data_IF_983536001955
#
_entry.id   IF_983536001955
#
_cell.length_a   1.000
_cell.length_b   1.000
_cell.length_c   1.000
_cell.angle_alpha   90.00
_cell.angle_beta   90.00
_cell.angle_gamma   90.00
#
_symmetry.space_group_name_H-M   'P 1'
#
loop_
_entity.id
_entity.type
_entity.pdbx_description
1 polymer ?
#
# COMPACT_ATOMS: atom_id res chain seq x y z
N UNK A 1 -60.12 39.57 17.93
CA UNK A 1 -59.01 38.03 18.78
C UNK A 1 -58.51 37.76 18.16
N UNK A 2 -59.00 37.50 17.17
CA UNK A 2 -57.72 36.55 15.92
C UNK A 2 -56.65 37.15 15.84
N UNK A 3 -56.68 38.67 14.86
CA UNK A 3 -55.73 39.19 14.96
C UNK A 3 -54.19 39.21 15.58
N UNK A 4 -54.19 39.16 16.97
CA UNK A 4 -53.50 39.39 17.92
C UNK A 4 -52.41 37.65 18.05
N UNK A 5 -53.11 36.46 17.47
CA UNK A 5 -52.49 35.43 17.97
C UNK A 5 -51.83 35.41 16.49
N UNK A 6 -51.71 35.39 15.01
CA UNK A 6 -51.14 35.68 13.75
C UNK A 6 -49.49 36.63 14.53
N UNK A 7 -49.30 37.65 14.86
CA UNK A 7 -48.61 38.72 14.70
C UNK A 7 -47.76 38.03 16.20
N UNK A 8 -47.96 37.14 17.16
CA UNK A 8 -47.68 36.24 17.89
C UNK A 8 -46.52 35.30 17.59
N UNK A 9 -47.42 34.71 16.74
CA UNK A 9 -46.94 33.64 16.04
C UNK A 9 -45.77 34.04 15.05
N UNK A 10 -45.91 34.88 14.34
CA UNK A 10 -44.82 35.14 13.52
C UNK A 10 -43.51 35.64 14.10
N UNK A 11 -43.71 36.39 15.30
CA UNK A 11 -42.39 36.95 16.21
C UNK A 11 -41.70 35.51 16.66
N UNK A 12 -42.59 34.45 16.91
CA UNK A 12 -41.33 33.20 17.50
C UNK A 12 -41.33 32.55 16.39
N UNK A 13 -41.22 32.53 15.63
CA UNK A 13 -40.73 31.86 14.05
C UNK A 13 -39.64 32.70 13.72
N UNK A 14 -39.59 34.44 13.74
CA UNK A 14 -38.27 35.07 13.81
C UNK A 14 -37.30 35.15 14.01
N UNK A 15 -37.61 34.79 15.73
CA UNK A 15 -37.07 34.65 17.18
C UNK A 15 -35.97 33.48 16.55
N UNK A 16 -36.62 32.24 16.39
CA UNK A 16 -36.54 30.56 16.17
C UNK A 16 -35.24 30.87 14.99
N UNK A 17 -35.37 31.48 13.96
CA UNK A 17 -35.02 31.27 12.51
C UNK A 17 -33.32 32.12 12.70
N UNK A 18 -33.15 33.34 14.15
CA UNK A 18 -32.07 33.97 14.05
C UNK A 18 -31.19 33.42 15.05
N UNK A 19 -31.80 32.16 15.03
CA UNK A 19 -30.66 31.21 16.05
C UNK A 19 -29.57 30.30 15.47
N UNK A 20 -29.85 30.19 14.41
CA UNK A 20 -28.74 29.58 13.42
C UNK A 20 -27.91 30.43 12.94
N UNK A 21 -26.97 31.29 13.37
CA UNK A 21 -25.70 31.87 13.25
C UNK A 21 -24.74 30.89 13.23
N UNK A 22 -24.54 30.09 12.50
CA UNK A 22 -23.20 29.09 11.97
C UNK A 22 -22.24 29.79 12.85
N UNK A 23 -21.66 28.81 14.13
CA UNK A 23 -20.51 29.43 14.90
C UNK A 23 -19.17 29.51 14.02
N UNK A 24 -18.79 31.13 13.84
CA UNK A 24 -17.54 31.28 13.66
C UNK A 24 -16.71 29.82 13.58
N UNK A 25 -16.44 29.95 12.09
CA UNK A 25 -15.51 28.70 11.77
C UNK A 25 -14.38 29.31 12.56
N UNK A 26 -13.52 28.36 12.94
CA UNK A 26 -12.26 28.78 13.65
C UNK A 26 -11.37 28.77 12.55
N UNK A 27 -10.45 29.61 11.43
CA UNK A 27 -9.73 29.52 10.62
C UNK A 27 -8.42 28.50 10.29
N UNK A 28 -8.27 27.82 12.29
CA UNK A 28 -7.15 27.16 12.49
C UNK A 28 -7.29 26.04 12.71
N UNK A 29 -8.45 25.53 12.86
CA UNK A 29 -9.33 24.24 12.95
C UNK A 29 -8.65 22.93 12.30
N UNK A 30 -8.16 23.49 10.84
CA UNK A 30 -7.56 22.34 10.16
C UNK A 30 -6.45 22.12 10.05
N UNK A 31 -6.00 23.98 10.24
CA UNK A 31 -4.33 23.82 9.78
C UNK A 31 -3.56 22.73 10.67
N UNK A 32 -2.55 23.10 9.62
CA UNK A 32 -1.44 22.07 10.00
C UNK A 32 0.03 22.82 10.23
N UNK A 33 1.43 23.14 11.21
CA UNK A 33 2.37 23.52 9.93
C UNK A 33 3.20 23.10 9.67
N UNK A 34 3.84 23.52 8.99
CA UNK A 34 4.49 22.93 7.75
C UNK A 34 5.57 21.61 8.01
N UNK A 35 5.58 20.65 7.33
CA UNK A 35 5.95 19.16 7.45
C UNK A 35 6.79 18.41 6.54
N UNK A 36 7.92 17.87 7.12
CA UNK A 36 9.05 17.32 6.57
C UNK A 36 8.26 16.09 6.77
N UNK A 37 7.40 15.04 6.57
CA UNK A 37 6.99 13.38 7.20
C UNK A 37 6.82 13.42 5.67
N UNK A 38 7.22 11.97 5.27
CA UNK A 38 7.68 11.68 3.64
C UNK A 38 6.88 10.05 3.86
N UNK A 39 6.59 9.58 2.31
CA UNK A 39 6.44 8.69 2.17
C UNK A 39 7.74 7.62 1.28
N UNK A 40 7.53 6.32 1.66
CA UNK A 40 8.93 5.42 1.14
C UNK A 40 7.79 4.57 0.09
N UNK A 41 8.35 4.33 -0.97
CA UNK A 41 7.37 3.72 -1.99
C UNK A 41 8.41 2.40 -2.47
N UNK A 42 7.99 1.20 -2.61
CA UNK A 42 9.03 0.40 -3.67
C UNK A 42 8.78 0.24 -4.78
N UNK A 43 9.43 0.68 -5.64
CA UNK A 43 8.82 0.46 -7.11
C UNK A 43 9.67 -1.00 -7.65
N UNK A 44 9.02 -1.76 -7.85
CA UNK A 44 9.75 -2.70 -8.38
C UNK A 44 10.33 -2.69 -9.69
N UNK A 45 11.07 -3.61 -9.85
CA UNK A 45 12.13 -3.50 -11.36
C UNK A 45 11.34 -3.86 -12.49
N UNK A 46 10.72 -3.66 -13.06
CA UNK A 46 10.10 -3.50 -14.06
C UNK A 46 9.01 -2.50 -15.17
N UNK A 47 8.78 -1.44 -14.84
CA UNK A 47 7.91 -0.47 -15.37
C UNK A 47 6.37 -0.89 -15.43
N UNK A 48 5.87 -1.29 -14.45
CA UNK A 48 4.58 -1.66 -14.77
C UNK A 48 4.34 -0.13 -15.25
N UNK A 49 3.20 -0.95 -16.82
CA UNK A 49 2.23 -0.68 -16.93
C UNK A 49 1.32 0.89 -16.47
N UNK A 50 1.10 1.66 -17.18
CA UNK A 50 0.35 2.87 -16.35
C UNK A 50 -0.89 2.12 -15.87
N UNK A 51 -1.40 2.37 -14.28
CA UNK A 51 -2.33 2.42 -13.79
C UNK A 51 -2.41 0.85 -12.93
N UNK A 52 -1.63 -0.03 -12.53
CA UNK A 52 -1.54 -1.65 -12.12
C UNK A 52 -0.59 -1.33 -11.15
N UNK A 53 0.01 -0.55 -10.38
CA UNK A 53 0.42 -0.28 -9.35
C UNK A 53 0.67 0.96 -8.59
N UNK A 54 0.26 1.13 -7.41
CA UNK A 54 0.06 1.88 -6.41
C UNK A 54 1.63 1.22 -5.37
N UNK A 55 2.57 1.98 -5.71
CA UNK A 55 4.04 1.12 -4.93
C UNK A 55 3.57 0.87 -3.40
N UNK A 56 4.11 0.00 -2.70
CA UNK A 56 3.84 -0.11 -1.26
C UNK A 56 4.70 0.83 -0.47
N UNK A 57 4.50 0.93 0.58
CA UNK A 57 5.11 1.56 2.17
C UNK A 57 5.69 0.68 1.97
N UNK A 58 7.37 1.15 2.06
CA UNK A 58 8.58 0.05 2.92
C UNK A 58 9.47 0.69 3.60
N UNK A 59 9.79 0.20 4.25
CA UNK A 59 11.43 1.05 4.79
C UNK A 59 12.42 -0.05 4.52
N UNK A 60 12.24 -0.68 3.61
CA UNK A 60 13.19 -1.78 3.14
C UNK A 60 13.37 -2.31 1.74
N UNK A 61 14.14 -1.56 1.23
CA UNK A 61 14.17 -1.63 -0.60
C UNK A 61 14.92 -2.87 -1.13
N UNK A 62 14.46 -3.28 -2.29
CA UNK A 62 15.23 -4.19 -2.72
C UNK A 62 15.78 -3.84 -4.35
N UNK A 63 15.22 -2.87 -4.80
CA UNK A 63 15.97 -2.60 -6.16
C UNK A 63 15.53 -1.25 -6.21
N UNK A 64 14.20 -0.70 -6.21
CA UNK A 64 14.23 1.09 -6.29
C UNK A 64 12.70 1.86 -5.77
N UNK A 65 12.68 2.87 -5.39
CA UNK A 65 12.23 3.03 -4.54
C UNK A 65 12.03 4.78 -5.21
N UNK A 66 10.65 4.90 -4.53
CA UNK A 66 10.16 6.49 -4.80
C UNK A 66 9.98 7.25 -3.45
N UNK A 67 10.18 8.12 -3.11
CA UNK A 67 10.51 9.01 -1.86
C UNK A 67 9.66 10.27 -2.07
N UNK A 68 8.40 10.36 -1.55
CA UNK A 68 7.92 11.59 -1.58
C UNK A 68 7.25 12.30 -0.46
N UNK A 69 7.49 13.64 -0.61
CA UNK A 69 7.10 14.48 0.90
C UNK A 69 5.64 14.56 0.79
N UNK A 70 4.88 14.38 2.16
CA UNK A 70 3.50 14.63 2.01
C UNK A 70 2.91 16.05 2.05
N UNK A 71 3.81 16.76 2.52
CA UNK A 71 3.61 18.77 2.36
C UNK A 71 3.37 18.47 0.85
N UNK A 72 2.81 19.58 -0.22
CA UNK A 72 2.13 20.00 -1.02
C UNK A 72 2.07 21.44 -1.31
N UNK A 73 3.03 22.18 -2.16
CA UNK A 73 3.52 23.30 -2.84
C UNK A 73 4.58 23.84 -2.50
N UNK A 74 5.61 22.97 -1.69
CA UNK A 74 6.65 23.30 -0.68
C UNK A 74 7.82 23.71 -1.63
N UNK A 75 9.31 23.95 -0.72
CA UNK A 75 10.14 23.75 -1.31
C UNK A 75 10.75 22.38 -0.85
N UNK A 76 11.70 21.47 -1.57
CA UNK A 76 12.32 20.56 -0.82
C UNK A 76 13.50 20.31 -0.94
N UNK A 77 14.12 19.74 -0.52
CA UNK A 77 15.50 19.44 -0.09
C UNK A 77 15.61 18.29 0.43
N UNK A 78 16.26 17.39 -0.52
CA UNK A 78 16.20 15.51 -0.01
C UNK A 78 17.63 15.34 -0.25
N UNK A 79 18.60 14.52 1.29
CA UNK A 79 19.49 13.72 1.24
C UNK A 79 19.35 12.67 1.63
N UNK A 80 20.07 12.15 0.04
CA UNK A 80 19.60 10.58 0.31
C UNK A 80 21.47 9.60 -0.14
N UNK A 81 21.56 9.30 1.14
CA UNK A 81 23.09 8.87 1.00
C UNK A 81 24.41 9.87 0.69
N UNK A 82 24.91 9.76 -0.59
CA UNK A 82 25.43 11.02 -1.13
C UNK A 82 24.83 11.96 -1.99
N UNK A 83 23.37 11.73 -2.02
CA UNK A 83 22.52 12.48 -3.30
C UNK A 83 22.13 13.42 -2.74
N UNK A 84 21.76 14.83 -3.12
CA UNK A 84 20.98 16.00 -3.15
C UNK A 84 19.80 16.08 -4.21
N UNK A 85 18.56 15.85 -3.81
CA UNK A 85 17.37 16.28 -5.06
C UNK A 85 16.33 17.32 -4.31
N UNK A 86 15.91 18.00 -5.56
CA UNK A 86 14.93 19.38 -5.19
C UNK A 86 13.12 19.26 -5.59
N UNK A 87 13.25 17.93 -5.85
CA UNK A 87 11.67 17.37 -6.41
C UNK A 87 11.06 16.51 -5.09
N UNK A 88 9.52 17.27 -5.12
CA UNK A 88 8.34 16.86 -3.96
C UNK A 88 9.05 15.03 -4.30
N UNK A 89 8.78 14.21 -4.94
CA UNK A 89 8.81 13.07 -5.18
C UNK A 89 10.37 12.56 -6.18
N UNK A 90 11.39 11.56 -5.72
CA UNK A 90 11.97 11.63 -6.07
C UNK A 90 12.27 10.00 -6.63
N UNK A 91 12.51 9.74 -7.34
CA UNK A 91 12.59 7.98 -7.81
C UNK A 91 14.68 7.56 -8.23
N UNK A 92 14.37 6.94 -7.35
CA UNK A 92 16.50 6.10 -7.37
C UNK A 92 16.06 4.68 -7.11
N UNK A 93 17.14 4.32 -8.14
CA UNK A 93 17.39 2.86 -8.06
C UNK A 93 18.88 2.44 -7.30
N UNK A 94 18.64 1.14 -6.40
CA UNK A 94 19.55 1.16 -5.28
C UNK A 94 20.43 -0.10 -5.56
N UNK A 95 20.27 -0.56 -7.11
CA UNK A 95 20.91 -1.60 -7.35
C UNK A 95 22.45 -1.04 -7.44
N UNK A 96 23.08 -1.92 -6.96
CA UNK A 96 25.20 -1.73 -6.59
C UNK A 96 25.22 -0.93 -5.26
N UNK A 97 24.07 -1.30 -4.34
CA UNK A 97 24.08 -0.76 -2.96
C UNK A 97 24.35 -2.02 -2.39
N UNK A 98 25.13 -1.93 -1.25
CA UNK A 98 25.64 -3.09 0.10
C UNK A 98 24.48 -3.75 0.25
N UNK A 99 24.50 -4.80 0.47
CA UNK A 99 23.31 -5.79 0.67
C UNK A 99 23.46 -5.71 2.45
N UNK A 100 21.45 -5.07 2.80
CA UNK A 100 21.71 -5.06 4.61
C UNK A 100 21.94 -3.53 4.85
N UNK A 101 23.15 -2.44 3.87
CA UNK A 101 23.50 -1.42 4.05
C UNK A 101 21.78 -0.11 5.02
N UNK A 102 22.28 0.52 5.69
CA UNK A 102 21.30 1.31 6.32
C UNK A 102 21.66 2.58 5.72
N UNK A 103 20.43 3.63 4.58
CA UNK A 103 21.14 4.87 4.13
C UNK A 103 19.84 5.48 5.06
N UNK A 104 20.29 6.86 5.53
CA UNK A 104 19.51 7.41 5.83
C UNK A 104 19.13 8.54 4.94
N UNK A 105 17.77 9.11 4.84
CA UNK A 105 16.91 9.72 4.15
C UNK A 105 16.49 10.98 4.97
N UNK A 106 17.08 12.08 4.64
CA UNK A 106 16.39 13.22 5.44
C UNK A 106 15.82 14.15 3.73
N UNK A 107 14.71 14.30 4.71
CA UNK A 107 13.64 15.52 3.79
C UNK A 107 13.63 16.78 4.75
N UNK A 108 13.61 17.76 3.75
CA UNK A 108 13.70 19.21 4.38
C UNK A 108 12.74 19.93 3.23
N UNK A 109 11.54 20.39 3.91
CA UNK A 109 10.49 21.36 3.75
C UNK A 109 10.93 22.78 4.35
N UNK A 110 10.76 23.37 3.21
CA UNK A 110 10.66 24.73 3.45
C UNK A 110 9.34 25.68 2.60
N UNK A 111 7.99 26.08 3.23
CA UNK A 111 7.06 26.68 3.06
C UNK A 111 6.96 28.33 3.86
N UNK A 112 6.01 29.13 3.60
CA UNK A 112 5.46 30.17 3.97
C UNK A 112 4.77 30.09 4.99
N UNK A 113 5.54 30.32 6.06
CA UNK A 113 5.16 30.18 7.89
C UNK A 113 3.52 30.73 7.47
N UNK A 114 2.71 29.82 8.65
CA UNK A 114 1.19 30.09 9.09
C UNK A 114 1.59 30.78 10.74
N UNK A 115 1.80 32.18 11.14
CA UNK A 115 1.70 32.49 11.95
C UNK A 115 0.67 32.91 12.94
N UNK A 116 -0.64 33.38 11.57
CA UNK A 116 -1.97 32.97 12.20
C UNK A 116 -2.44 32.16 12.87
N UNK A 117 -1.91 30.88 12.72
CA UNK A 117 -2.76 29.38 13.53
C UNK A 117 -1.34 28.91 14.55
N UNK A 118 -0.38 28.98 13.99
CA UNK A 118 1.31 28.95 14.56
C UNK A 118 2.10 29.89 14.65
N UNK A 119 1.85 30.63 15.68
CA UNK A 119 3.40 32.05 15.91
C UNK A 119 4.44 31.17 15.87
N UNK A 120 4.97 30.44 16.22
CA UNK A 120 6.08 29.95 15.99
C UNK A 120 6.54 28.65 15.35
N UNK A 121 5.76 28.59 14.08
CA UNK A 121 5.75 28.43 12.53
C UNK A 121 7.14 29.09 12.24
N UNK A 122 7.93 28.37 11.74
CA UNK A 122 9.17 29.52 11.14
C UNK A 122 9.14 28.94 9.22
N UNK A 123 8.22 28.23 8.88
CA UNK A 123 7.99 27.96 7.76
C UNK A 123 9.12 26.25 7.73
N UNK A 124 9.76 26.12 7.99
CA UNK A 124 11.04 24.84 7.53
C UNK A 124 10.60 23.55 8.78
N UNK A 125 10.95 22.83 8.02
CA UNK A 125 10.64 21.34 9.07
C UNK A 125 11.53 20.55 8.06
N UNK A 126 12.42 19.34 9.06
CA UNK A 126 13.22 18.60 8.87
C UNK A 126 12.87 16.80 9.51
N UNK A 127 13.08 15.88 8.90
CA UNK A 127 12.64 14.61 8.78
C UNK A 127 14.04 13.50 8.41
N UNK A 128 14.25 12.71 9.30
CA UNK A 128 15.02 11.70 8.87
C UNK A 128 14.66 10.54 9.17
N UNK A 129 14.72 9.16 8.37
CA UNK A 129 14.12 7.99 8.28
C UNK A 129 15.33 7.53 7.47
N UNK A 130 15.73 6.37 8.18
CA UNK A 130 16.38 5.12 7.75
C UNK A 130 15.42 4.02 7.03
N UNK A 131 16.42 3.80 5.98
CA UNK A 131 16.08 2.74 4.37
C UNK A 131 17.13 1.69 4.82
N UNK A 132 16.86 0.33 4.87
CA UNK A 132 17.35 -1.15 4.54
C UNK A 132 17.64 -0.88 3.19
N UNK A 133 18.28 -1.63 2.60
CA UNK A 133 18.39 -2.12 1.08
C UNK A 133 19.23 -3.43 1.05
N UNK A 134 18.18 -4.09 1.08
CA UNK A 134 18.41 -5.86 1.03
C UNK A 134 18.28 -6.72 -0.40
N UNK A 135 18.83 -6.82 -0.96
CA UNK A 135 19.60 -7.59 -2.48
C UNK A 135 18.79 -9.35 -2.14
N UNK A 136 18.83 -9.98 -1.27
CA UNK A 136 18.73 -11.08 -0.71
C UNK A 136 17.18 -10.73 -0.96
N UNK A 137 16.53 -11.38 -2.07
CA UNK A 137 15.34 -11.91 -1.91
C UNK A 137 14.51 -12.68 -0.75
N UNK A 138 13.77 -12.41 0.14
CA UNK A 138 13.28 -12.79 0.78
C UNK A 138 12.85 -14.36 0.91
N UNK A 139 13.32 -15.73 1.35
CA UNK A 139 13.59 -16.93 0.74
C UNK A 139 11.82 -17.18 0.98
N UNK A 140 10.96 -16.79 0.03
CA UNK A 140 9.61 -16.91 -0.05
C UNK A 140 9.80 -18.57 -0.74
N UNK A 141 10.41 -19.66 -1.29
CA UNK A 141 10.71 -20.62 -2.07
C UNK A 141 10.59 -21.48 -0.71
N UNK A 142 10.04 -22.33 -0.44
CA UNK A 142 9.75 -23.17 0.36
C UNK A 142 8.23 -23.53 0.74
N UNK A 143 8.38 -24.57 2.19
CA UNK A 143 6.68 -24.97 2.40
C UNK A 143 6.88 -24.43 3.89
N UNK A 144 5.63 -23.19 3.88
CA UNK A 144 4.70 -22.70 5.13
C UNK A 144 3.83 -23.53 5.40
N UNK A 145 3.70 -23.35 7.10
CA UNK A 145 2.82 -23.40 7.75
C UNK A 145 1.94 -22.28 7.53
N UNK A 146 0.27 -22.57 7.63
CA UNK A 146 -0.24 -21.01 7.61
C UNK A 146 -1.25 -21.23 8.85
N UNK A 147 -1.88 -19.91 9.20
CA UNK A 147 -2.78 -20.15 10.61
C UNK A 147 -3.19 -18.94 9.99
N UNK A 148 -4.57 -19.44 9.57
CA UNK A 148 -6.12 -18.52 9.22
C UNK A 148 -6.11 -17.08 11.13
N UNK A 149 -6.89 -16.14 10.52
CA UNK A 149 -6.48 -15.01 11.25
C UNK A 149 -8.02 -14.82 11.35
N UNK A 150 -8.81 -15.53 11.32
CA UNK A 150 -10.61 -15.28 11.47
C UNK A 150 -11.00 -16.94 11.85
N UNK A 151 -9.64 -17.84 11.51
CA UNK A 151 -9.88 -18.85 12.91
C UNK A 151 -8.64 -19.54 12.74
N UNK A 152 -8.06 -19.12 14.12
CA UNK A 152 -6.54 -19.05 14.61
C UNK A 152 -6.50 -20.96 14.75
N UNK A 153 -7.24 -21.73 15.21
CA UNK A 153 -7.09 -23.07 15.40
C UNK A 153 -6.51 -24.09 13.85
N UNK A 154 -7.55 -23.12 12.68
CA UNK A 154 -7.29 -23.05 11.35
C UNK A 154 -6.08 -23.41 10.70
N UNK A 155 -5.44 -24.30 10.79
CA UNK A 155 -4.05 -24.27 9.92
C UNK A 155 -3.98 -25.39 8.48
N UNK A 156 -3.07 -24.59 7.84
CA UNK A 156 -2.63 -25.41 6.73
C UNK A 156 -1.00 -25.35 6.20
N UNK A 157 -0.82 -26.17 5.38
CA UNK A 157 0.22 -25.86 4.58
C UNK A 157 0.34 -25.64 3.14
N UNK A 158 1.35 -24.72 2.73
CA UNK A 158 1.43 -24.58 0.91
C UNK A 158 2.90 -24.71 0.85
N UNK A 159 2.93 -24.99 -0.50
CA UNK A 159 4.70 -24.62 -0.68
C UNK A 159 4.47 -23.56 -2.15
N UNK A 160 5.79 -22.70 -2.15
CA UNK A 160 6.25 -21.90 -3.63
C UNK A 160 7.16 -22.58 -3.68
N UNK A 161 7.66 -23.02 -5.10
CA UNK A 161 8.98 -23.52 -5.68
C UNK A 161 8.83 -22.91 -6.99
N UNK A 162 9.87 -22.57 -7.37
CA UNK A 162 9.91 -22.47 -8.92
C UNK A 162 9.84 -23.82 -9.99
N UNK A 163 9.31 -23.68 -11.34
CA UNK A 163 8.57 -24.53 -11.54
C UNK A 163 9.19 -24.24 -13.20
N UNK A 164 9.47 -24.93 -14.10
CA UNK A 164 10.05 -24.52 -15.42
C UNK A 164 8.82 -25.31 -16.29
N UNK A 165 8.14 -24.91 -17.39
CA UNK A 165 7.11 -25.67 -18.26
C UNK A 165 7.66 -24.98 -19.43
N UNK A 166 8.04 -25.92 -20.14
CA UNK A 166 8.81 -26.01 -21.80
C UNK A 166 9.99 -25.19 -21.46
N UNK A 167 10.25 -23.72 -21.84
CA UNK A 167 11.20 -22.63 -22.66
C UNK A 167 10.64 -21.81 -21.01
N UNK A 168 10.18 -21.56 -20.53
CA UNK A 168 9.72 -20.90 -19.58
C UNK A 168 9.33 -20.88 -18.13
N UNK A 169 9.90 -19.86 -17.48
CA UNK A 169 10.07 -20.29 -15.92
C UNK A 169 9.08 -19.62 -15.42
N UNK A 170 8.07 -20.22 -14.00
CA UNK A 170 6.91 -20.11 -13.45
C UNK A 170 7.27 -20.52 -11.79
N UNK A 171 6.18 -19.38 -11.41
CA UNK A 171 6.35 -20.16 -9.62
C UNK A 171 4.99 -20.75 -9.83
N UNK A 172 5.22 -22.33 -8.82
CA UNK A 172 3.89 -22.51 -8.78
C UNK A 172 3.98 -22.79 -7.32
N UNK A 173 2.35 -22.81 -6.82
CA UNK A 173 1.52 -22.39 -5.68
C UNK A 173 1.38 -24.09 -5.29
N UNK A 174 1.19 -25.36 -4.45
CA UNK A 174 0.97 -25.89 -4.02
C UNK A 174 -0.24 -25.90 -2.82
N UNK A 175 -0.89 -26.34 -2.61
CA UNK A 175 -2.04 -26.40 -1.22
C UNK A 175 -2.46 -25.36 -0.94
N UNK A 176 -2.70 -24.55 -1.60
CA UNK A 176 -3.02 -23.24 -1.20
C UNK A 176 -4.81 -23.81 -0.81
N UNK A 177 -5.63 -23.17 0.12
CA UNK A 177 -7.04 -23.92 1.03
C UNK A 177 -7.90 -23.44 -0.28
N UNK A 178 -8.93 -24.36 -0.22
CA UNK A 178 -9.80 -24.77 -1.30
C UNK A 178 -10.75 -23.94 -1.65
N UNK A 179 -10.31 -23.71 -2.97
CA UNK A 179 -11.44 -23.35 -4.21
C UNK A 179 -10.80 -22.36 -5.57
N UNK A 180 -9.16 -23.14 -5.27
CA UNK A 180 -8.52 -22.49 -6.64
C UNK A 180 -7.85 -24.40 -7.04
N UNK A 181 -7.54 -23.91 -8.25
CA UNK A 181 -7.36 -25.84 -8.97
C UNK A 181 -5.94 -25.78 -8.37
N UNK A 182 -5.95 -27.01 -8.07
CA UNK A 182 -4.77 -27.68 -7.44
C UNK A 182 -3.08 -26.95 -7.96
N UNK A 183 -2.61 -26.42 -9.28
CA UNK A 183 -2.05 -25.88 -9.19
C UNK A 183 -1.64 -24.55 -9.90
N UNK A 184 -0.97 -23.75 -8.94
CA UNK A 184 -1.43 -22.46 -10.17
C UNK A 184 0.24 -22.23 -10.15
N UNK A 185 0.21 -21.96 -11.94
CA UNK A 185 1.27 -21.87 -12.67
C UNK A 185 1.51 -20.60 -12.83
N UNK A 186 2.54 -19.88 -12.43
CA UNK A 186 2.47 -18.19 -13.54
C UNK A 186 3.91 -18.19 -13.33
N UNK A 187 3.45 -17.46 -14.50
CA UNK A 187 4.66 -16.80 -15.70
C UNK A 187 5.63 -15.96 -14.46
N UNK A 188 6.93 -15.92 -14.81
CA UNK A 188 7.81 -15.29 -13.75
C UNK A 188 7.46 -13.41 -13.89
N UNK A 189 7.13 -13.09 -15.45
CA UNK A 189 7.12 -11.89 -15.44
C UNK A 189 5.78 -11.19 -14.80
N UNK A 190 5.21 -11.73 -14.13
CA UNK A 190 4.12 -11.32 -13.53
C UNK A 190 4.33 -10.85 -12.12
N UNK A 191 5.20 -11.93 -11.97
CA UNK A 191 5.69 -12.10 -10.43
C UNK A 191 6.48 -10.25 -9.87
N UNK A 192 5.55 -9.76 -9.11
CA UNK A 192 6.52 -8.36 -8.77
C UNK A 192 6.91 -8.77 -7.16
N UNK A 193 8.46 -8.73 -7.43
CA UNK A 193 8.98 -9.07 -5.74
C UNK A 193 9.55 -7.31 -5.69
N UNK A 194 8.66 -6.83 -4.58
CA UNK A 194 9.82 -6.08 -3.20
C UNK A 194 10.01 -6.59 -2.06
N UNK A 195 10.40 -6.00 -1.61
CA UNK A 195 11.31 -6.74 -0.46
C UNK A 195 10.36 -7.37 0.77
N UNK A 196 9.23 -6.24 1.32
CA UNK A 196 7.84 -6.52 2.11
C UNK A 196 7.05 -7.35 1.26
N UNK A 197 6.81 -6.97 0.24
CA UNK A 197 5.52 -7.12 -1.09
C UNK A 197 5.79 -7.90 -1.65
N UNK A 198 5.08 -9.18 -2.12
CA UNK A 198 4.86 -10.14 -3.67
C UNK A 198 3.63 -10.01 -3.62
N UNK A 199 3.49 -9.27 -4.85
CA UNK A 199 1.48 -9.55 -5.36
C UNK A 199 2.12 -10.08 -6.53
N UNK A 200 0.69 -10.99 -6.66
CA UNK A 200 0.81 -12.23 -7.40
C UNK A 200 -0.63 -12.14 -8.18
N UNK A 201 -0.40 -12.03 -9.15
CA UNK A 201 -2.15 -11.68 -10.03
C UNK A 201 -1.87 -12.84 -11.38
N UNK A 202 -2.97 -13.57 -10.98
CA UNK A 202 -2.98 -15.25 -11.77
C UNK A 202 -4.38 -14.66 -12.35
N UNK A 203 -4.57 -15.39 -13.60
CA UNK A 203 -5.80 -15.41 -14.37
C UNK A 203 -5.68 -17.13 -14.50
N UNK A 204 -6.62 -17.57 -13.86
CA UNK A 204 -6.77 -19.47 -14.03
C UNK A 204 -7.46 -19.42 -14.94
N UNK A 205 -6.80 -20.21 -16.01
CA UNK A 205 -7.63 -21.22 -17.32
C UNK A 205 -7.66 -22.47 -16.96
N UNK A 206 -9.19 -22.62 -16.95
CA UNK A 206 -10.11 -24.41 -16.61
C UNK A 206 -9.58 -24.98 -18.27
N UNK A 207 -8.89 -25.80 -18.21
CA UNK A 207 -8.89 -27.21 -19.57
C UNK A 207 -10.01 -27.22 -20.01
N UNK A 208 -10.74 -26.75 -20.56
CA UNK A 208 -11.96 -27.65 -21.31
C UNK A 208 -13.05 -26.47 -22.13
N UNK A 209 -12.69 -25.59 -22.58
CA UNK A 209 -13.06 -24.59 -23.38
C UNK A 209 -14.30 -23.81 -23.06
N UNK A 210 -14.90 -24.05 -21.74
CA UNK A 210 -15.45 -23.02 -20.79
C UNK A 210 -14.51 -21.67 -19.76
N UNK A 211 -14.00 -21.25 -20.33
CA UNK A 211 -13.05 -20.88 -19.52
C UNK A 211 -13.81 -19.42 -18.64
N UNK A 212 -14.08 -19.79 -17.51
CA UNK A 212 -13.90 -18.67 -16.00
C UNK A 212 -12.87 -18.09 -16.04
N UNK A 213 -13.23 -16.44 -16.28
CA UNK A 213 -12.41 -15.74 -15.54
C UNK A 213 -12.06 -15.62 -14.38
N UNK A 214 -10.88 -16.23 -13.95
CA UNK A 214 -11.10 -16.63 -12.39
C UNK A 214 -9.35 -15.45 -12.23
N UNK A 215 -9.71 -14.30 -10.97
CA UNK A 215 -8.55 -13.87 -10.63
C UNK A 215 -8.11 -13.79 -9.19
N UNK A 216 -6.67 -14.22 -8.95
CA UNK A 216 -6.85 -14.00 -7.46
C UNK A 216 -5.32 -12.98 -7.47
N UNK A 217 -5.28 -12.42 -6.03
CA UNK A 217 -4.12 -11.59 -5.85
C UNK A 217 -3.70 -12.32 -4.40
N UNK A 218 -2.43 -12.69 -4.44
CA UNK A 218 -1.87 -12.98 -3.51
C UNK A 218 -0.59 -11.88 -3.15
N UNK A 219 -0.94 -11.61 -1.56
CA UNK A 219 -0.20 -10.46 -0.82
C UNK A 219 0.46 -11.00 0.19
N UNK A 220 2.22 -10.93 0.24
CA UNK A 220 2.84 -11.77 1.18
C UNK A 220 3.35 -10.18 2.08
N UNK A 221 3.62 -10.06 3.18
CA UNK A 221 3.99 -8.84 3.93
C UNK A 221 5.12 -9.21 4.99
N UNK A 222 6.49 -9.31 4.54
CA UNK A 222 7.51 -10.15 5.24
C UNK A 222 7.45 -9.37 6.59
N UNK A 223 7.10 -10.47 7.71
CA UNK A 223 7.36 -9.41 9.45
C UNK A 223 8.69 -9.80 10.11
N UNK A 224 9.47 -10.61 9.65
CA UNK A 224 10.55 -10.81 10.46
C UNK A 224 11.72 -12.33 10.17
N UNK A 225 12.17 -12.70 10.33
CA UNK A 225 12.91 -14.37 9.93
C UNK A 225 11.95 -15.27 9.20
N UNK A 226 11.81 -16.42 9.27
CA UNK A 226 10.61 -17.23 8.59
C UNK A 226 9.57 -16.92 8.56
N UNK A 227 8.58 -15.90 8.87
CA UNK A 227 7.35 -15.25 8.99
C UNK A 227 6.86 -14.35 7.91
N UNK A 228 5.47 -14.40 7.46
CA UNK A 228 4.96 -13.12 6.69
C UNK A 228 3.31 -13.28 7.39
N UNK A 229 3.14 -12.00 7.06
CA UNK A 229 1.46 -11.91 7.10
C UNK A 229 0.81 -11.76 5.98
N UNK A 230 0.24 -12.62 5.69
CA UNK A 230 -0.62 -13.20 3.91
C UNK A 230 -1.87 -12.61 3.56
N UNK A 231 -2.34 -12.06 3.15
CA UNK A 231 -4.06 -11.39 2.14
C UNK A 231 -3.87 -11.98 1.11
N UNK A 232 -4.56 -13.25 0.61
CA UNK A 232 -5.03 -13.87 -0.31
C UNK A 232 -6.51 -13.39 -0.74
N UNK A 233 -6.89 -12.90 -2.01
CA UNK A 233 -7.88 -12.43 -2.26
C UNK A 233 -8.55 -12.73 -3.84
N UNK A 234 -9.24 -13.71 -3.62
CA UNK A 234 -9.89 -14.63 -4.76
C UNK A 234 -11.30 -13.89 -5.53
N UNK A 235 -11.00 -13.06 -7.01
CA UNK A 235 -11.90 -12.51 -7.58
C UNK A 235 -12.66 -13.64 -8.96
N UNK A 236 -14.16 -13.95 -8.91
CA UNK A 236 -14.60 -14.33 -9.86
C UNK A 236 -15.25 -13.30 -10.63
N UNK A 237 -14.93 -13.64 -12.01
CA UNK A 237 -15.40 -12.66 -12.75
C UNK A 237 -16.28 -13.59 -14.03
N UNK A 238 -17.44 -13.02 -14.72
CA UNK A 238 -18.26 -13.86 -15.34
C UNK A 238 -17.55 -13.74 -17.04
N UNK A 239 -18.27 -14.27 -17.47
CA UNK A 239 -17.82 -14.44 -19.31
C UNK A 239 -17.69 -12.54 -19.92
N UNK A 240 -17.94 -11.70 -19.57
CA UNK A 240 -17.83 -10.64 -19.52
C UNK A 240 -17.16 -9.79 -18.87
N UNK A 241 -15.96 -10.13 -18.36
CA UNK A 241 -15.19 -9.72 -17.06
C UNK A 241 -15.66 -9.36 -16.22
N UNK A 242 -16.91 -9.37 -15.96
CA UNK A 242 -17.56 -8.20 -14.88
C UNK A 242 -17.32 -8.77 -13.22
N UNK A 243 -16.99 -8.12 -12.48
CA UNK A 243 -16.55 -9.07 -11.27
C UNK A 243 -18.01 -9.42 -10.28
N UNK A 244 -18.05 -10.72 -10.17
CA UNK A 244 -19.13 -11.20 -9.82
C UNK A 244 -19.06 -11.58 -8.13
N UNK A 245 -17.95 -11.97 -7.94
CA UNK A 245 -17.67 -12.01 -5.96
C UNK A 245 -16.20 -11.68 -6.01
N UNK A 246 -15.96 -11.66 -4.60
CA UNK A 246 -14.67 -11.37 -3.62
C UNK A 246 -14.56 -12.06 -3.01
N UNK A 247 -13.96 -13.29 -2.31
CA UNK A 247 -13.25 -13.72 -1.25
C UNK A 247 -12.09 -13.17 -0.76
N UNK A 248 -11.52 -13.20 0.46
CA UNK A 248 -10.83 -12.66 1.08
C UNK A 248 -10.40 -13.48 2.36
N UNK A 249 -8.75 -14.23 2.34
CA UNK A 249 -8.14 -14.81 3.33
C UNK A 249 -7.36 -14.26 3.96
N UNK A 250 -7.07 -14.04 5.28
CA UNK A 250 -6.13 -12.93 5.97
C UNK A 250 -5.32 -14.59 6.84
N UNK A 251 -4.00 -14.60 6.84
CA UNK A 251 -3.57 -15.67 7.50
C UNK A 251 -1.93 -15.29 7.58
N UNK A 252 -0.97 -15.89 8.63
CA UNK A 252 0.36 -15.95 8.94
C UNK A 252 0.53 -16.72 8.78
N UNK A 253 1.58 -16.77 7.66
CA UNK A 253 2.46 -17.92 7.01
C UNK A 253 3.95 -17.85 7.51
N UNK A 254 4.23 -19.11 8.36
CA UNK A 254 5.56 -19.18 8.73
C UNK A 254 6.19 -20.76 7.99
N UNK A 255 7.54 -20.51 7.39
CA UNK A 255 8.46 -21.03 6.68
C UNK A 255 8.63 -22.39 7.73
N UNK A 256 8.75 -23.37 7.56
CA UNK A 256 8.87 -24.46 8.05
C UNK A 256 10.13 -25.86 7.14
N UNK A 257 10.28 -25.40 5.92
CA UNK A 257 10.93 -26.25 4.81
C UNK A 257 11.81 -25.29 3.72
#
# INVERSE_FOLDING_TARGET
MKTLYFIGLFLLIAVAIQCCKDEPTDPCKNAKPVSADFTIYETPSGGGWEGWYDGYYTDTILHSATFKAKEDGAKYTWLIGAGVYDKQSVFLNFNGVANYESIPVTCIVEKEPNKNCFPNDDGKDTFTKNVTVAHQNPNIFGTFQAKDLDDPNKLWTFSIFDTVVGTSNYIRFDNIPVGIPRDVILNKDKFIQGYKVIVIRARVYQSGGGGRNEGFTLRYIWIGGNQFDCTYEWKIYNSKSELQSTKTYNFKATKIK
#
